data_IF_691607428638
#
_entry.id   IF_691607428638
#
_cell.length_a   1.000
_cell.length_b   1.000
_cell.length_c   1.000
_cell.angle_alpha   90.00
_cell.angle_beta   90.00
_cell.angle_gamma   90.00
#
_symmetry.space_group_name_H-M   'P 1'
#
loop_
_entity.id
_entity.type
_entity.pdbx_description
1 polymer ?
#
# COMPACT_ATOMS: atom_id res chain seq x y z
N UNK A 1 17.33 15.62 19.70
CA UNK A 1 16.78 14.15 19.93
C UNK A 1 16.91 13.30 18.85
N UNK A 2 17.92 12.31 19.44
CA UNK A 2 18.79 11.66 18.05
C UNK A 2 17.63 9.87 18.65
N UNK A 3 15.96 10.13 18.01
CA UNK A 3 15.32 8.92 18.09
C UNK A 3 14.86 8.40 17.50
N UNK A 4 15.11 7.03 17.53
CA UNK A 4 14.88 5.64 16.56
C UNK A 4 13.82 6.04 16.02
N UNK A 5 13.65 5.41 14.32
CA UNK A 5 12.74 5.82 14.00
C UNK A 5 11.23 5.37 14.48
N UNK A 6 10.22 5.76 14.36
CA UNK A 6 9.04 4.93 14.78
C UNK A 6 8.85 3.85 14.38
N UNK A 7 7.37 2.89 14.64
CA UNK A 7 7.06 1.72 13.91
C UNK A 7 5.65 1.46 13.74
N UNK A 8 5.51 0.84 13.03
CA UNK A 8 4.23 0.66 12.37
C UNK A 8 3.46 0.97 11.50
N UNK A 9 2.35 0.98 10.77
CA UNK A 9 1.63 0.95 9.51
C UNK A 9 0.61 2.60 10.15
N UNK A 10 0.55 3.46 9.28
CA UNK A 10 -0.06 4.80 9.15
C UNK A 10 -1.20 5.12 8.06
N UNK A 11 -2.25 5.02 8.27
CA UNK A 11 -3.29 5.45 7.03
C UNK A 11 -3.02 6.88 7.03
N UNK A 12 -2.84 7.75 5.99
CA UNK A 12 -3.31 8.88 6.15
C UNK A 12 -4.32 9.05 5.07
N UNK A 13 -5.54 10.00 5.58
CA UNK A 13 -6.33 10.01 4.24
C UNK A 13 -6.69 11.35 3.70
N UNK A 14 -6.46 11.72 2.39
CA UNK A 14 -6.96 12.87 2.04
C UNK A 14 -8.87 13.43 1.83
N UNK A 15 -9.10 14.66 2.18
CA UNK A 15 -10.28 14.62 1.99
C UNK A 15 -10.73 14.66 0.31
N UNK A 16 -12.05 13.87 -0.13
CA UNK A 16 -12.46 13.56 -1.38
C UNK A 16 -12.31 11.71 -1.49
N UNK A 17 -11.10 11.23 -0.65
CA UNK A 17 -11.60 9.60 -0.96
C UNK A 17 -12.41 9.56 -0.76
N UNK A 18 -13.08 8.17 -1.56
CA UNK A 18 -14.67 7.87 -0.90
C UNK A 18 -14.58 6.99 0.42
N UNK A 19 -15.47 7.27 1.34
CA UNK A 19 -15.58 6.54 2.38
C UNK A 19 -15.69 5.20 2.78
N UNK A 20 -16.32 4.27 1.81
CA UNK A 20 -15.84 2.95 1.65
C UNK A 20 -14.48 2.47 1.59
N UNK A 21 -13.64 3.01 0.66
CA UNK A 21 -12.78 3.04 0.24
C UNK A 21 -11.28 3.16 1.39
N UNK A 22 -11.71 4.43 2.08
CA UNK A 22 -11.09 4.86 3.52
C UNK A 22 -11.64 3.55 4.57
N UNK A 23 -12.74 3.25 4.65
CA UNK A 23 -13.18 2.12 6.10
C UNK A 23 -12.51 0.74 5.37
N UNK A 24 -12.08 0.37 3.87
CA UNK A 24 -11.37 -0.94 3.94
C UNK A 24 -10.17 -0.96 4.01
N UNK A 25 -9.48 0.67 3.34
CA UNK A 25 -8.15 0.47 4.22
C UNK A 25 -7.57 0.75 5.79
N UNK A 26 -7.97 1.30 5.90
CA UNK A 26 -7.99 1.53 7.34
C UNK A 26 -8.63 -0.07 8.54
N UNK A 27 -9.16 -0.39 7.91
CA UNK A 27 -9.90 -2.24 8.53
C UNK A 27 -8.52 -3.17 8.21
N UNK A 28 -8.04 -2.91 6.88
CA UNK A 28 -6.93 -3.50 6.44
C UNK A 28 -5.73 -3.36 6.95
N UNK A 29 -5.39 -2.06 6.74
CA UNK A 29 -3.96 -1.53 7.86
C UNK A 29 -4.28 -1.88 9.03
N UNK A 30 -5.38 -2.30 10.35
CA UNK A 30 -5.79 -2.67 11.33
C UNK A 30 -5.48 -4.25 11.37
N UNK A 31 -5.56 -4.59 10.39
CA UNK A 31 -5.09 -6.37 10.27
C UNK A 31 -3.88 -6.68 10.06
N UNK A 32 -3.31 -5.42 9.19
CA UNK A 32 -1.68 -5.65 8.96
C UNK A 32 -0.66 -5.96 10.00
N UNK A 33 -1.12 -4.32 11.29
CA UNK A 33 -0.52 -4.27 12.21
C UNK A 33 -0.31 -5.09 13.30
N UNK A 34 -1.27 -6.49 12.95
CA UNK A 34 -1.35 -7.34 13.99
C UNK A 34 -0.33 -8.96 12.90
N UNK A 35 -0.81 -8.85 11.81
CA UNK A 35 -0.16 -9.97 11.28
C UNK A 35 1.25 -9.75 10.85
N UNK A 36 1.49 -8.63 10.76
CA UNK A 36 2.99 -8.23 10.21
C UNK A 36 3.99 -7.07 10.98
N UNK A 37 5.09 -7.60 11.06
CA UNK A 37 6.22 -6.48 11.42
C UNK A 37 6.18 -4.88 10.58
N UNK A 38 6.25 -3.82 11.81
CA UNK A 38 6.67 -2.77 10.90
C UNK A 38 7.95 -1.95 11.38
N UNK A 39 9.32 -2.12 10.99
CA UNK A 39 9.69 -2.20 12.19
C UNK A 39 10.30 -0.56 11.94
N UNK A 40 10.35 -0.07 10.85
CA UNK A 40 10.11 1.64 10.48
C UNK A 40 8.56 2.09 10.19
N UNK A 41 8.63 2.77 10.52
CA UNK A 41 6.99 3.33 10.21
C UNK A 41 6.31 3.52 8.71
N UNK A 42 5.89 2.89 8.52
CA UNK A 42 5.15 3.35 6.77
C UNK A 42 4.31 4.02 6.99
N UNK A 43 4.00 5.33 5.97
CA UNK A 43 2.97 6.12 5.68
C UNK A 43 2.16 5.61 4.50
N UNK A 44 0.82 5.09 4.51
CA UNK A 44 -0.07 5.20 3.02
C UNK A 44 -0.77 6.30 3.06
N UNK A 45 -0.53 6.87 2.14
CA UNK A 45 -1.08 8.15 1.82
C UNK A 45 -2.47 7.87 0.89
N UNK A 46 -3.55 8.09 1.32
CA UNK A 46 -4.76 7.43 0.27
C UNK A 46 -4.78 9.27 -0.37
N UNK A 47 -4.90 9.09 -1.89
CA UNK A 47 -5.26 10.23 -2.45
C UNK A 47 -6.17 9.98 -3.47
N UNK A 48 -7.15 11.04 -3.87
CA UNK A 48 -8.64 11.13 -4.28
C UNK A 48 -8.04 11.32 -6.24
N UNK A 49 -7.19 11.66 -6.46
CA UNK A 49 -6.56 11.53 -7.73
C UNK A 49 -7.12 10.02 -8.14
N UNK A 50 -7.10 9.82 -9.44
CA UNK A 50 -7.37 9.09 -10.66
C UNK A 50 -6.47 7.98 -10.48
N UNK A 51 -5.16 8.72 -10.61
CA UNK A 51 -3.51 8.58 -10.94
C UNK A 51 -2.63 8.92 -10.27
N UNK A 52 -1.79 8.74 -9.52
CA UNK A 52 -0.51 9.27 -9.11
C UNK A 52 0.84 9.33 -9.61
N UNK A 53 1.03 10.66 -10.06
CA UNK A 53 2.62 10.93 -10.85
C UNK A 53 3.62 10.48 -10.23
N UNK A 54 4.55 9.20 -10.82
CA UNK A 54 5.82 8.90 -10.19
C UNK A 54 6.87 10.05 -9.72
N UNK A 55 7.45 9.78 -8.97
CA UNK A 55 8.79 10.77 -8.84
C UNK A 55 9.50 10.47 -9.77
N UNK A 56 10.29 9.51 -9.66
CA UNK A 56 11.17 8.88 -10.79
C UNK A 56 10.94 8.90 -12.11
N UNK A 57 9.62 8.06 -12.95
CA UNK A 57 9.46 8.46 -14.12
C UNK A 57 8.72 9.50 -14.72
N UNK A 58 8.04 9.85 -13.75
CA UNK A 58 7.10 11.07 -14.25
C UNK A 58 5.62 10.32 -15.11
N UNK A 59 5.53 9.02 -14.88
CA UNK A 59 4.23 8.40 -15.40
C UNK A 59 3.07 7.89 -14.43
N UNK A 60 1.81 7.83 -15.16
CA UNK A 60 0.67 7.61 -14.22
C UNK A 60 0.76 6.38 -13.37
N UNK A 61 0.53 6.33 -12.39
CA UNK A 61 0.22 4.91 -11.69
C UNK A 61 -0.21 5.27 -10.92
N UNK A 62 -0.88 3.76 -10.62
CA UNK A 62 -2.19 3.18 -9.10
C UNK A 62 -1.38 3.80 -7.72
N UNK A 63 -0.23 3.55 -7.78
CA UNK A 63 0.52 3.29 -6.69
C UNK A 63 1.97 4.08 -6.37
N UNK A 64 2.68 4.14 -5.63
CA UNK A 64 3.92 4.33 -5.00
C UNK A 64 4.34 4.31 -4.19
N UNK A 65 5.35 3.04 -4.12
CA UNK A 65 6.48 3.52 -2.39
C UNK A 65 7.70 4.15 -2.81
N UNK A 66 8.31 5.14 -1.44
CA UNK A 66 9.42 5.61 -1.20
C UNK A 66 10.34 5.15 -0.03
N UNK A 67 11.09 4.65 -0.49
CA UNK A 67 12.16 4.11 0.76
C UNK A 67 13.27 5.28 0.40
N UNK A 68 13.81 6.03 1.76
CA UNK A 68 14.74 6.83 2.05
C UNK A 68 16.25 5.98 1.97
N UNK A 69 17.17 6.26 1.21
CA UNK A 69 18.34 5.92 1.78
C UNK A 69 18.72 5.81 3.40
N UNK A 70 18.77 7.12 4.10
CA UNK A 70 18.49 7.35 5.71
C UNK A 70 17.49 6.74 6.18
N UNK A 71 17.70 5.68 6.50
CA UNK A 71 16.57 4.50 7.60
C UNK A 71 15.65 5.73 8.51
N UNK A 72 16.30 6.89 8.78
CA UNK A 72 15.96 7.88 10.18
C UNK A 72 14.80 8.29 9.48
N UNK A 73 14.42 7.98 7.83
CA UNK A 73 13.34 9.39 7.73
C UNK A 73 12.49 8.03 7.18
N UNK A 74 11.35 8.42 7.57
CA UNK A 74 10.35 7.25 7.59
C UNK A 74 9.51 7.02 5.39
N UNK A 75 9.80 6.00 5.54
CA UNK A 75 9.03 5.56 3.95
C UNK A 75 7.53 5.98 4.31
N UNK A 76 7.41 6.05 2.88
CA UNK A 76 5.43 6.01 2.60
C UNK A 76 5.32 5.86 1.61
N UNK A 77 4.01 5.12 1.08
CA UNK A 77 3.07 4.78 -0.05
C UNK A 77 2.05 5.98 -0.56
N UNK A 78 1.99 6.51 -1.59
CA UNK A 78 1.25 6.94 -1.81
C UNK A 78 -0.37 5.90 -2.68
N UNK A 79 -1.44 6.07 -2.42
CA UNK A 79 -2.65 5.15 -3.59
C UNK A 79 -3.86 5.96 -3.76
N UNK A 80 -3.75 6.08 -5.27
CA UNK A 80 -4.90 6.45 -6.49
C UNK A 80 -5.76 6.17 -5.69
N UNK A 81 -7.13 6.72 -5.67
CA UNK A 81 -8.41 5.93 -5.28
C UNK A 81 -9.48 6.85 -5.93
N UNK A 82 -9.03 7.37 -6.91
CA UNK A 82 -9.98 8.13 -7.74
C UNK A 82 -11.13 7.55 -8.49
N UNK A 83 -10.06 6.16 -9.23
CA UNK A 83 -10.87 5.23 -10.00
C UNK A 83 -12.17 4.60 -9.31
N UNK A 84 -12.19 4.24 -8.00
CA UNK A 84 -13.16 3.25 -6.94
C UNK A 84 -14.15 3.24 -7.66
N UNK A 85 -14.93 4.60 -8.10
CA UNK A 85 -16.26 4.09 -8.32
C UNK A 85 -16.44 3.22 -9.98
N UNK A 86 -16.05 3.71 -11.15
CA UNK A 86 -15.69 2.49 -12.25
C UNK A 86 -15.11 1.37 -11.86
N UNK A 87 -14.63 1.08 -11.24
CA UNK A 87 -14.23 -0.17 -10.67
C UNK A 87 -15.27 -0.76 -10.07
N UNK A 88 -16.14 -0.13 -8.88
CA UNK A 88 -17.23 -0.57 -8.20
C UNK A 88 -18.01 -1.37 -9.45
N UNK A 89 -18.25 -0.19 -10.65
CA UNK A 89 -19.12 -0.38 -11.84
C UNK A 89 -19.17 -2.11 -12.18
N UNK A 90 -17.56 -1.93 -12.75
CA UNK A 90 -17.08 -3.05 -13.90
C UNK A 90 -17.10 -4.03 -13.02
N UNK A 91 -16.65 -4.15 -11.97
CA UNK A 91 -16.43 -5.49 -11.24
C UNK A 91 -16.84 -5.78 -9.71
N UNK A 92 -17.54 -4.74 -9.45
CA UNK A 92 -18.38 -4.93 -8.30
C UNK A 92 -17.54 -4.41 -6.77
N UNK A 93 -17.99 -4.62 -5.77
CA UNK A 93 -17.59 -4.03 -4.53
C UNK A 93 -16.36 -4.85 -4.09
N UNK A 94 -16.29 -5.80 -4.22
CA UNK A 94 -15.02 -6.96 -3.60
C UNK A 94 -13.62 -6.81 -4.30
N UNK A 95 -14.04 -6.98 -5.59
CA UNK A 95 -12.98 -6.95 -6.87
C UNK A 95 -12.79 -5.43 -6.15
N UNK A 96 -13.54 -4.61 -6.71
CA UNK A 96 -13.03 -2.78 -6.91
C UNK A 96 -12.64 -2.46 -5.42
N UNK A 97 -12.40 -3.11 -3.93
CA UNK A 97 -11.79 -2.50 -3.00
C UNK A 97 -10.28 -3.39 -3.29
N UNK A 98 -10.23 -4.93 -3.37
CA UNK A 98 -9.48 -5.81 -3.41
C UNK A 98 -8.10 -5.13 -4.48
N UNK A 99 -8.77 -4.44 -5.29
CA UNK A 99 -7.26 -3.79 -6.48
C UNK A 99 -6.71 -3.05 -5.47
N UNK A 100 -7.20 -1.86 -4.80
CA UNK A 100 -6.97 -0.83 -4.04
C UNK A 100 -6.25 -1.65 -2.81
N UNK A 101 -6.24 -2.31 -1.99
CA UNK A 101 -5.99 -2.88 -1.03
C UNK A 101 -4.89 -3.49 -1.74
N UNK A 102 -4.80 -4.68 -2.99
CA UNK A 102 -3.45 -4.95 -3.74
C UNK A 102 -2.48 -3.92 -3.97
N UNK A 103 -3.05 -2.99 -4.39
CA UNK A 103 -1.93 -1.61 -4.45
C UNK A 103 -1.15 -1.11 -3.43
N UNK A 104 -1.64 -1.61 -2.25
CA UNK A 104 -0.83 -1.31 -0.45
C UNK A 104 -0.76 -2.40 -0.60
N UNK A 105 -0.46 -3.91 -0.69
CA UNK A 105 -0.01 -4.87 -0.46
C UNK A 105 1.25 -4.52 -1.27
N UNK A 106 1.35 -4.53 -3.00
CA UNK A 106 1.89 -4.92 -3.35
C UNK A 106 3.57 -4.05 -3.02
N UNK A 107 3.31 -2.60 -2.36
CA UNK A 107 4.28 -1.27 -2.24
C UNK A 107 4.58 -2.14 -0.69
N UNK A 108 3.74 -2.35 0.10
CA UNK A 108 4.45 -2.94 1.24
C UNK A 108 5.40 -4.02 0.66
N UNK A 109 5.52 -5.17 -0.38
CA UNK A 109 6.50 -5.85 -0.82
C UNK A 109 7.39 -4.87 -0.73
N UNK A 110 7.69 -3.92 -1.65
CA UNK A 110 9.10 -2.74 -1.69
C UNK A 110 8.96 -1.97 -0.33
N UNK A 111 8.47 -2.49 0.70
CA UNK A 111 9.19 -1.72 1.86
C UNK A 111 9.55 -2.79 2.48
N UNK A 112 9.45 -4.27 2.58
CA UNK A 112 10.15 -5.00 3.09
C UNK A 112 11.73 -5.74 2.76
N UNK A 113 11.54 -5.48 0.83
CA UNK A 113 12.89 -5.41 0.52
C UNK A 113 13.71 -4.62 0.30
N UNK A 114 12.60 -3.37 1.19
CA UNK A 114 14.01 -1.98 1.16
C UNK A 114 13.92 -2.00 3.04
N UNK A 115 13.50 -2.80 3.43
CA UNK A 115 13.82 -2.85 5.34
C UNK A 115 14.87 -3.60 5.44
N UNK A 116 14.98 -4.93 4.29
CA UNK A 116 16.15 -6.32 4.28
C UNK A 116 17.47 -5.77 3.61
N UNK A 117 17.38 -4.70 2.97
CA UNK A 117 18.56 -3.71 1.94
C UNK A 117 18.61 -5.02 1.09
N UNK A 118 17.54 -5.21 0.43
CA UNK A 118 18.12 -6.33 -0.68
C UNK A 118 18.37 -5.95 -1.99
N UNK A 119 19.40 -6.56 -2.93
CA UNK A 119 20.09 -5.64 -3.53
C UNK A 119 19.44 -6.29 -4.89
N UNK A 120 18.16 -6.20 -5.48
CA UNK A 120 17.21 -6.78 -6.81
C UNK A 120 17.62 -5.90 -8.03
N UNK A 121 17.44 -6.53 -8.79
CA UNK A 121 16.97 -5.56 -10.07
C UNK A 121 15.76 -5.76 -9.93
N UNK A 122 15.30 -3.98 -11.13
CA UNK A 122 13.69 -3.68 -11.47
C UNK A 122 12.77 -5.06 -11.43
N UNK A 123 13.60 -6.40 -11.85
CA UNK A 123 12.27 -7.37 -12.49
C UNK A 123 11.97 -8.24 -11.22
N UNK A 124 13.47 -8.18 -10.52
CA UNK A 124 13.44 -9.34 -9.07
C UNK A 124 12.76 -8.19 -8.19
N UNK A 125 12.74 -6.94 -7.66
CA UNK A 125 12.09 -6.58 -7.14
C UNK A 125 10.11 -6.99 -6.98
N UNK A 126 9.90 -6.39 -8.60
CA UNK A 126 8.64 -6.58 -9.22
C UNK A 126 8.15 -7.67 -8.93
N UNK A 127 8.56 -8.78 -9.22
CA UNK A 127 8.18 -9.93 -8.96
C UNK A 127 7.95 -10.40 -7.48
N UNK A 128 9.12 -10.08 -6.58
CA UNK A 128 8.94 -10.14 -5.09
C UNK A 128 7.95 -9.54 -4.64
N UNK A 129 7.70 -8.14 -5.29
CA UNK A 129 6.23 -6.73 -4.77
C UNK A 129 5.01 -8.15 -5.15
N UNK A 130 5.21 -8.63 -6.22
CA UNK A 130 4.08 -8.79 -6.65
C UNK A 130 3.58 -10.48 -5.65
N UNK A 131 4.41 -11.15 -5.74
CA UNK A 131 4.42 -12.67 -4.59
C UNK A 131 3.69 -12.00 -3.17
N UNK A 132 4.46 -10.64 -2.58
CA UNK A 132 4.04 -10.53 -1.73
C UNK A 132 2.77 -9.92 -1.44
N UNK A 133 2.51 -9.05 -2.52
CA UNK A 133 0.72 -8.54 -2.30
C UNK A 133 -0.02 -10.01 -2.86
N UNK A 134 0.25 -11.09 -3.73
CA UNK A 134 -0.45 -12.20 -3.17
C UNK A 134 -0.95 -13.05 -2.06
N UNK A 135 0.31 -12.97 -1.16
CA UNK A 135 0.56 -13.75 -0.30
C UNK A 135 -0.41 -12.91 1.04
N UNK A 136 -0.45 -11.67 1.00
CA UNK A 136 -0.77 -10.48 1.94
C UNK A 136 -2.44 -10.46 1.84
N UNK A 137 -2.68 -10.62 0.63
CA UNK A 137 -4.54 -10.71 -0.11
C UNK A 137 -4.50 -11.95 0.22
N UNK A 138 -4.28 -13.37 0.20
CA UNK A 138 -5.02 -14.74 0.43
C UNK A 138 -4.96 -14.77 1.74
N UNK A 139 -4.20 -14.19 2.76
CA UNK A 139 -4.00 -14.50 3.94
C UNK A 139 -5.77 -13.11 4.29
N UNK A 140 -5.45 -12.26 4.27
CA UNK A 140 -6.61 -11.08 4.22
C UNK A 140 -7.84 -11.70 4.10
N UNK A 141 -8.16 -12.22 2.66
CA UNK A 141 -9.18 -12.87 2.34
C UNK A 141 -9.99 -13.82 3.11
N UNK A 142 -9.01 -14.55 3.89
CA UNK A 142 -9.14 -15.56 5.07
C UNK A 142 -10.43 -14.97 6.35
N UNK A 143 -10.07 -13.81 6.08
CA UNK A 143 -10.65 -12.73 7.76
C UNK A 143 -11.96 -12.07 6.97
N UNK A 144 -12.31 -12.60 5.65
CA UNK A 144 -13.95 -11.70 5.83
C UNK A 144 -14.52 -12.63 4.77
N UNK A 145 -15.71 -12.55 5.32
CA UNK A 145 -17.28 -12.56 4.29
C UNK A 145 -16.78 -11.97 3.32
N UNK A 146 -17.39 -13.00 2.34
CA UNK A 146 -17.38 -12.95 0.90
C UNK A 146 -18.77 -13.11 0.20
N UNK A 147 -19.66 -11.88 -0.15
CA UNK A 147 -20.95 -12.18 -0.80
C UNK A 147 -20.81 -13.30 -1.84
#
# INVERSE_FOLDING_TARGET
MTGYPRTGLRIRCEQGVHPEVRRACLEFAKWLRNEFEFPIRVVVYLKKDYQIKSEFDKELVSATFLGPFDKRQEPYIRVATGDYLELLEKNGQDDALAAILGSIAHELGHYYQWIDDLELDEEEAEEGAENEKDYILDLYRQTRDHP
#
